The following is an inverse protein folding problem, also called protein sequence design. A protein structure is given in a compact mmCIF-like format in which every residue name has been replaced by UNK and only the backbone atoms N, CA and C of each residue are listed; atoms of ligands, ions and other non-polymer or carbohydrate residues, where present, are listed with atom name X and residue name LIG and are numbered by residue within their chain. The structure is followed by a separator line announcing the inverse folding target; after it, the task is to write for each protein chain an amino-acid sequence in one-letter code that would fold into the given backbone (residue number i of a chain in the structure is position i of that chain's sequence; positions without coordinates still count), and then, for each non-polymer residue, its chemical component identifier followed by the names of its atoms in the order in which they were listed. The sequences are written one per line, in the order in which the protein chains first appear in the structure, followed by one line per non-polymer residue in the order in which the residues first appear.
data_IF_460365524652
#
_entry.id   IF_460365524652
#
_cell.length_a   1.000
_cell.length_b   1.000
_cell.length_c   1.000
_cell.angle_alpha   90.00
_cell.angle_beta   90.00
_cell.angle_gamma   90.00
#
_symmetry.space_group_name_H-M   'P 1'
#
loop_
_entity.id
_entity.type
_entity.pdbx_description
1 polymer ?
#
# COMPACT_ATOMS: atom_id res chain seq x y z
N UNK A 1 -17.90 16.91 -30.80
CA UNK A 1 -16.39 17.31 -30.96
C UNK A 1 -16.02 15.82 -31.03
N UNK A 2 -14.97 15.50 -32.40
CA UNK A 2 -14.63 14.14 -32.25
C UNK A 2 -12.92 14.32 -31.65
N UNK A 3 -12.65 13.41 -30.81
CA UNK A 3 -11.72 13.14 -29.94
C UNK A 3 -10.69 13.20 -31.04
N UNK A 4 -9.34 13.81 -31.38
CA UNK A 4 -8.84 12.97 -32.01
C UNK A 4 -7.29 12.56 -31.24
N UNK A 5 -7.00 11.56 -31.19
CA UNK A 5 -6.12 10.83 -30.42
C UNK A 5 -4.45 10.96 -31.10
N UNK A 6 -3.98 11.43 -30.18
CA UNK A 6 -2.38 11.76 -31.08
C UNK A 6 -1.25 11.12 -30.32
N UNK A 7 -0.43 10.67 -31.28
CA UNK A 7 0.36 9.54 -30.31
C UNK A 7 1.66 10.75 -29.69
N UNK A 8 2.08 10.12 -28.55
CA UNK A 8 3.41 11.24 -27.87
C UNK A 8 4.34 10.80 -28.57
N UNK A 9 5.10 11.97 -29.34
CA UNK A 9 6.16 11.64 -29.93
C UNK A 9 7.71 12.07 -29.13
N UNK A 10 7.38 12.66 -28.45
CA UNK A 10 8.47 13.15 -27.16
C UNK A 10 7.94 13.76 -25.75
N UNK A 11 8.77 13.66 -24.50
CA UNK A 11 8.60 13.87 -23.67
C UNK A 11 9.64 14.05 -22.94
N UNK A 12 9.87 15.40 -22.97
CA UNK A 12 11.23 16.44 -21.97
C UNK A 12 10.79 16.13 -20.97
N UNK A 13 12.07 15.94 -20.44
CA UNK A 13 12.18 16.94 -18.63
C UNK A 13 12.76 18.29 -18.51
N UNK A 14 11.74 18.86 -17.87
CA UNK A 14 11.60 20.61 -17.78
C UNK A 14 11.96 20.54 -16.51
N UNK A 15 12.93 21.09 -16.05
CA UNK A 15 13.39 21.79 -14.84
C UNK A 15 12.67 22.26 -13.94
N UNK A 16 11.19 22.19 -12.95
CA UNK A 16 10.57 22.74 -12.60
C UNK A 16 10.79 23.88 -11.46
N UNK A 17 10.87 24.97 -12.06
CA UNK A 17 11.22 26.37 -10.75
C UNK A 17 9.96 26.25 -9.33
N UNK A 18 9.09 26.21 -9.29
CA UNK A 18 8.47 26.04 -8.04
C UNK A 18 8.35 25.26 -7.40
N UNK A 19 8.03 25.61 -6.11
CA UNK A 19 8.56 24.36 -4.82
C UNK A 19 6.89 23.38 -4.36
N UNK A 20 6.35 23.67 -5.35
CA UNK A 20 4.49 23.09 -5.18
C UNK A 20 4.31 22.31 -6.26
N UNK A 21 4.41 21.23 -6.40
CA UNK A 21 3.56 20.23 -7.09
C UNK A 21 1.95 20.39 -6.83
N UNK A 22 0.97 20.26 -7.64
CA UNK A 22 -0.48 20.60 -7.52
C UNK A 22 -1.13 18.78 -7.94
N UNK A 23 -1.68 18.09 -7.10
CA UNK A 23 -2.19 16.98 -7.56
C UNK A 23 -3.59 16.98 -7.77
N UNK A 24 -4.31 17.07 -8.78
CA UNK A 24 -5.74 17.29 -8.75
C UNK A 24 -6.17 15.91 -9.28
N UNK A 25 -6.94 15.22 -8.36
CA UNK A 25 -7.04 14.25 -8.48
C UNK A 25 -8.94 14.30 -8.47
N UNK A 26 -9.05 13.29 -9.89
CA UNK A 26 -10.94 13.58 -10.27
C UNK A 26 -10.96 11.87 -10.16
N UNK A 27 -12.73 12.00 -9.39
CA UNK A 27 -13.08 10.34 -9.18
C UNK A 27 -14.08 10.29 -10.05
N UNK A 28 -13.43 9.96 -11.09
CA UNK A 28 -15.06 9.39 -12.21
C UNK A 28 -14.20 7.89 -12.44
N UNK A 29 -14.96 7.28 -13.14
CA UNK A 29 -14.39 5.69 -13.91
C UNK A 29 -13.11 6.20 -14.97
N UNK A 30 -13.08 7.50 -15.80
CA UNK A 30 -12.41 7.99 -16.53
C UNK A 30 -11.69 8.87 -15.34
N UNK A 31 -11.26 8.81 -14.46
CA UNK A 31 -10.33 9.75 -13.56
C UNK A 31 -9.78 10.83 -14.50
N UNK A 32 -10.77 11.87 -15.42
CA UNK A 32 -9.63 12.75 -16.69
C UNK A 32 -10.72 14.06 -16.45
N UNK A 33 -9.54 14.65 -16.13
CA UNK A 33 -9.76 16.50 -16.77
C UNK A 33 -8.97 16.85 -17.69
N UNK A 34 -9.60 18.24 -17.91
CA UNK A 34 -8.68 18.88 -19.49
C UNK A 34 -7.69 19.71 -18.93
N UNK A 35 -6.08 19.87 -18.56
CA UNK A 35 -5.54 21.12 -18.42
C UNK A 35 -4.60 21.32 -19.78
N UNK A 36 -4.41 22.49 -20.03
CA UNK A 36 -3.90 23.46 -21.04
C UNK A 36 -4.54 22.05 -22.52
N UNK A 37 -5.51 22.20 -22.76
CA UNK A 37 -6.56 21.52 -23.78
C UNK A 37 -6.10 20.15 -24.12
N UNK A 38 -5.41 19.17 -23.13
CA UNK A 38 -5.54 18.18 -23.00
C UNK A 38 -6.04 17.40 -21.95
N UNK A 39 -6.79 16.35 -22.76
CA UNK A 39 -7.68 15.81 -21.09
C UNK A 39 -7.11 14.75 -20.35
N UNK A 40 -6.74 14.73 -19.01
CA UNK A 40 -5.66 14.64 -17.96
C UNK A 40 -6.97 14.19 -17.07
N UNK A 41 -6.06 13.16 -15.97
CA UNK A 41 -7.46 12.06 -15.34
C UNK A 41 -6.53 12.46 -13.75
N UNK A 42 -7.84 12.61 -13.17
CA UNK A 42 -7.46 12.64 -11.25
C UNK A 42 -8.60 13.35 -10.57
N UNK A 43 -8.22 13.06 -8.91
CA UNK A 43 -9.54 12.99 -7.85
C UNK A 43 -9.30 14.20 -6.93
N UNK A 44 -9.98 14.81 -6.63
CA UNK A 44 -9.91 15.96 -5.70
C UNK A 44 -10.58 14.74 -4.06
N UNK A 45 -9.64 15.57 -2.92
CA UNK A 45 -10.05 15.19 -1.62
C UNK A 45 -9.91 16.16 -0.54
N UNK A 46 -10.97 16.78 0.17
CA UNK A 46 -10.51 17.29 1.45
C UNK A 46 -10.80 17.19 2.49
N UNK A 47 -10.55 17.46 3.36
CA UNK A 47 -10.54 17.72 4.58
C UNK A 47 -11.17 18.55 5.67
N UNK A 48 -12.50 17.68 6.53
CA UNK A 48 -13.36 18.21 7.52
C UNK A 48 -12.91 18.59 8.85
N UNK A 49 -12.24 18.26 9.21
CA UNK A 49 -11.30 18.65 10.52
C UNK A 49 -11.39 19.63 11.28
N UNK A 50 -11.23 20.40 10.46
CA UNK A 50 -10.71 22.29 10.99
C UNK A 50 -12.12 22.83 10.80
N UNK A 51 -13.54 22.70 10.46
CA UNK A 51 -14.78 22.54 9.83
C UNK A 51 -15.35 22.12 11.51
N UNK A 52 -15.35 21.50 12.31
CA UNK A 52 -15.83 21.15 13.17
C UNK A 52 -15.28 22.07 14.77
N UNK A 53 -14.10 22.38 14.26
CA UNK A 53 -13.14 23.29 15.36
C UNK A 53 -13.31 24.69 15.32
N UNK A 54 -13.99 25.51 14.04
CA UNK A 54 -14.33 26.58 14.15
C UNK A 54 -15.70 26.67 14.30
N UNK A 55 -16.50 25.38 14.95
CA UNK A 55 -17.84 26.22 14.98
C UNK A 55 -18.12 26.52 16.32
N UNK A 56 -19.13 27.63 16.77
CA UNK A 56 -19.42 27.75 18.35
C UNK A 56 -19.46 26.76 18.92
N UNK A 57 -19.29 26.55 20.18
CA UNK A 57 -19.34 25.78 21.31
C UNK A 57 -20.64 25.09 21.85
N UNK A 58 -21.80 25.75 21.01
CA UNK A 58 -23.09 25.40 20.79
C UNK A 58 -23.37 24.55 19.48
N UNK A 59 -22.96 25.32 18.59
CA UNK A 59 -22.80 24.12 17.03
C UNK A 59 -21.91 23.19 17.13
N UNK A 60 -20.72 23.02 18.21
CA UNK A 60 -19.99 21.54 18.28
C UNK A 60 -20.88 20.38 19.25
N UNK A 61 -21.64 21.31 20.56
CA UNK A 61 -22.67 20.47 20.92
C UNK A 61 -23.83 19.37 19.99
N UNK A 62 -23.77 20.10 18.91
CA UNK A 62 -25.21 19.13 18.20
C UNK A 62 -24.39 18.34 17.23
N UNK A 63 -22.59 18.22 17.35
CA UNK A 63 -22.08 17.18 16.70
C UNK A 63 -20.96 16.34 17.11
N UNK A 64 -21.84 15.97 19.09
CA UNK A 64 -21.09 15.00 19.78
C UNK A 64 -20.62 13.59 19.31
N UNK A 65 -20.65 13.14 18.56
CA UNK A 65 -20.48 11.72 18.45
C UNK A 65 -19.87 11.55 16.49
N UNK A 66 -19.16 11.26 16.22
CA UNK A 66 -18.39 10.82 14.94
C UNK A 66 -19.83 10.50 14.08
N UNK A 67 -20.67 9.67 14.28
CA UNK A 67 -22.07 9.71 13.45
C UNK A 67 -22.76 10.74 12.92
N UNK A 68 -23.09 11.85 14.24
CA UNK A 68 -23.59 13.00 13.78
C UNK A 68 -22.53 13.77 12.78
N UNK A 69 -21.46 14.30 13.17
CA UNK A 69 -20.34 14.43 12.38
C UNK A 69 -20.89 14.13 10.76
N UNK A 70 -20.19 12.57 10.44
CA UNK A 70 -20.17 11.73 9.00
C UNK A 70 -22.00 12.19 8.23
N UNK A 71 -22.75 11.97 9.32
CA UNK A 71 -24.17 12.22 8.69
C UNK A 71 -24.46 13.73 7.91
N UNK A 72 -23.79 14.35 8.99
CA UNK A 72 -23.93 16.18 8.55
C UNK A 72 -23.04 16.39 7.19
N UNK A 73 -21.43 15.74 7.15
CA UNK A 73 -20.99 15.89 5.94
C UNK A 73 -21.24 14.89 4.72
N UNK A 74 -22.00 14.23 4.94
CA UNK A 74 -22.07 13.33 3.96
C UNK A 74 -23.88 14.13 3.15
N UNK A 75 -24.49 14.72 4.03
CA UNK A 75 -25.92 15.82 3.83
C UNK A 75 -25.02 17.14 2.97
N UNK A 76 -24.21 17.79 3.46
CA UNK A 76 -23.66 18.83 2.93
C UNK A 76 -23.26 18.71 1.82
N UNK A 77 -22.47 17.70 1.75
CA UNK A 77 -21.37 17.08 0.27
C UNK A 77 -22.74 17.36 -0.87
N UNK A 78 -23.34 15.57 -0.34
CA UNK A 78 -24.71 15.37 -1.35
C UNK A 78 -25.60 16.12 -1.78
N UNK A 79 -26.17 17.19 -0.80
CA UNK A 79 -27.35 17.79 -1.02
C UNK A 79 -26.69 19.04 -1.52
N UNK A 80 -25.65 19.43 -1.18
CA UNK A 80 -24.85 21.12 -1.62
C UNK A 80 -23.85 20.97 -2.19
N UNK A 81 -22.84 20.73 -1.83
CA UNK A 81 -21.27 20.44 -2.43
C UNK A 81 -21.09 20.45 -4.12
N UNK A 82 -21.84 18.79 -4.27
CA UNK A 82 -22.03 18.11 -5.65
C UNK A 82 -23.01 18.85 -6.72
N UNK A 83 -24.18 19.76 -5.99
CA UNK A 83 -24.86 20.01 -6.69
C UNK A 83 -24.51 21.53 -7.10
N UNK A 84 -23.61 22.37 -5.99
CA UNK A 84 -23.33 23.29 -6.64
C UNK A 84 -21.60 23.53 -7.54
N UNK A 85 -21.28 22.02 -7.31
CA UNK A 85 -19.89 21.77 -8.50
C UNK A 85 -20.12 21.30 -9.97
N UNK A 86 -21.20 20.66 -9.95
CA UNK A 86 -22.08 20.51 -11.25
C UNK A 86 -22.32 21.32 -11.84
N UNK A 87 -23.67 22.07 -10.99
CA UNK A 87 -23.90 23.61 -11.72
C UNK A 87 -22.63 24.37 -12.10
N UNK A 88 -21.21 24.40 -11.59
CA UNK A 88 -20.19 25.33 -11.69
C UNK A 88 -19.61 24.71 -12.98
N UNK A 89 -19.69 23.50 -12.97
CA UNK A 89 -19.34 22.77 -14.30
C UNK A 89 -19.88 22.83 -15.48
N UNK A 90 -21.46 22.64 -15.07
CA UNK A 90 -22.54 23.87 -16.18
C UNK A 90 -22.33 24.77 -16.88
N UNK A 91 -21.96 25.65 -16.08
CA UNK A 91 -21.81 27.12 -16.62
C UNK A 91 -20.42 26.84 -16.95
N UNK A 92 -19.54 26.51 -16.82
CA UNK A 92 -18.06 27.18 -17.27
C UNK A 92 -17.14 25.82 -18.17
N UNK A 93 -17.12 24.62 -17.87
CA UNK A 93 -17.16 23.84 -18.72
C UNK A 93 -17.68 22.90 -20.01
N UNK A 94 -18.80 22.65 -19.41
CA UNK A 94 -19.87 22.17 -20.30
C UNK A 94 -19.95 22.84 -21.42
N UNK A 95 -20.62 24.00 -21.06
CA UNK A 95 -20.76 25.00 -22.60
C UNK A 95 -19.67 24.96 -24.03
N UNK A 96 -18.28 25.01 -23.26
CA UNK A 96 -17.41 25.05 -24.90
C UNK A 96 -17.43 23.91 -25.29
N UNK A 97 -17.57 22.52 -24.99
CA UNK A 97 -17.89 21.18 -25.32
C UNK A 97 -19.16 20.82 -25.60
N UNK A 98 -20.35 21.16 -25.38
CA UNK A 98 -21.35 20.60 -25.93
C UNK A 98 -22.01 19.72 -25.23
N UNK A 99 -21.12 18.78 -24.32
CA UNK A 99 -21.35 17.14 -23.81
C UNK A 99 -21.08 18.02 -22.22
N UNK A 100 -21.66 17.10 -21.13
CA UNK A 100 -21.82 17.44 -20.00
C UNK A 100 -20.07 16.14 -20.18
N UNK A 101 -18.88 17.14 -19.80
CA UNK A 101 -18.04 15.87 -19.80
C UNK A 101 -17.18 15.98 -18.46
N UNK A 102 -17.69 16.77 -17.37
CA UNK A 102 -17.19 16.99 -15.96
C UNK A 102 -18.10 16.81 -15.07
N UNK A 103 -18.97 15.49 -14.28
CA UNK A 103 -19.50 15.57 -13.32
C UNK A 103 -18.99 15.22 -11.63
N UNK A 104 -18.84 16.16 -10.55
CA UNK A 104 -18.62 16.06 -9.47
C UNK A 104 -19.62 14.81 -8.70
N UNK A 105 -19.27 13.68 -8.16
CA UNK A 105 -19.86 13.13 -7.35
C UNK A 105 -19.15 12.96 -5.94
N UNK A 106 -19.50 12.70 -4.54
CA UNK A 106 -19.22 12.76 -3.81
C UNK A 106 -18.98 10.90 -3.29
N UNK A 107 -17.48 10.13 -3.37
CA UNK A 107 -17.26 8.88 -4.10
C UNK A 107 -17.25 8.19 -2.48
N UNK A 108 -16.32 8.79 -1.22
CA UNK A 108 -16.05 8.21 -0.07
C UNK A 108 -15.72 9.66 0.97
N UNK A 109 -16.52 8.76 2.38
CA UNK A 109 -15.98 9.31 3.45
C UNK A 109 -15.25 8.50 4.45
N UNK A 110 -13.87 9.08 5.06
CA UNK A 110 -13.25 8.32 5.57
C UNK A 110 -12.68 8.76 7.00
N UNK A 111 -13.07 8.26 8.16
CA UNK A 111 -12.66 9.10 9.31
C UNK A 111 -11.32 9.08 9.92
N UNK A 112 -10.17 8.32 9.12
CA UNK A 112 -8.98 8.65 8.64
C UNK A 112 -8.22 8.19 7.72
N UNK A 113 -6.87 8.90 7.42
CA UNK A 113 -6.11 9.02 6.18
C UNK A 113 -4.90 8.90 6.34
N UNK A 114 -4.23 7.93 6.27
CA UNK A 114 -2.56 7.98 5.91
C UNK A 114 -1.91 7.92 4.57
N UNK A 115 -1.32 9.14 4.11
CA UNK A 115 -0.70 8.70 2.71
C UNK A 115 0.83 9.22 2.80
N UNK A 116 1.47 7.42 2.29
CA UNK A 116 2.58 6.95 2.18
C UNK A 116 3.29 8.05 0.92
N UNK A 117 2.85 8.20 0.02
CA UNK A 117 3.13 8.58 -1.36
C UNK A 117 2.30 9.11 -2.53
N UNK A 118 2.45 9.33 -3.08
CA UNK A 118 1.08 9.79 -4.54
C UNK A 118 0.75 8.16 -4.68
N UNK A 119 -0.35 7.49 -4.84
CA UNK A 119 -1.45 6.34 -4.95
C UNK A 119 -0.57 5.21 -3.95
N UNK A 120 -0.52 5.63 -3.13
CA UNK A 120 -0.37 4.89 -1.61
C UNK A 120 -0.78 5.28 -0.54
N UNK A 121 -2.16 4.83 -0.32
CA UNK A 121 -2.44 5.69 1.24
C UNK A 121 -3.10 4.31 1.87
N UNK A 122 -3.44 4.82 2.97
CA UNK A 122 -4.25 3.36 3.98
C UNK A 122 -5.76 4.85 3.87
N UNK A 123 -7.04 4.33 4.00
CA UNK A 123 -7.96 4.74 4.24
C UNK A 123 -9.08 3.76 4.84
N UNK A 124 -9.68 4.62 6.15
CA UNK A 124 -10.29 3.81 6.87
C UNK A 124 -12.15 4.54 6.39
N UNK A 125 -12.65 3.62 5.84
CA UNK A 125 -13.94 4.29 5.10
C UNK A 125 -14.95 3.78 6.24
N UNK A 126 -16.00 5.30 5.87
CA UNK A 126 -17.47 5.11 7.11
C UNK A 126 -18.56 5.55 6.54
N UNK A 127 -18.35 5.66 5.10
CA UNK A 127 -19.14 6.02 4.01
C UNK A 127 -18.56 5.50 2.55
N UNK A 128 -18.88 4.86 1.48
CA UNK A 128 -18.55 4.69 0.35
C UNK A 128 -20.00 4.30 -0.54
N UNK A 129 -20.09 5.14 -1.74
CA UNK A 129 -20.87 5.05 -3.05
C UNK A 129 -22.57 4.06 -2.17
N UNK A 130 -22.79 5.30 -1.27
CA UNK A 130 -24.33 4.90 -0.83
C UNK A 130 -24.15 3.85 0.27
N UNK A 131 -22.78 2.92 0.87
CA UNK A 131 -22.32 2.11 1.44
C UNK A 131 -22.20 2.79 2.80
N UNK A 132 -22.86 2.59 4.35
CA UNK A 132 -22.70 2.93 5.60
C UNK A 132 -21.34 1.83 5.88
N UNK A 133 -20.56 2.53 6.86
CA UNK A 133 -20.04 1.67 7.50
C UNK A 133 -19.82 1.90 9.04
N UNK A 134 -19.51 1.18 10.08
CA UNK A 134 -19.61 1.34 11.45
C UNK A 134 -18.29 2.28 11.06
N UNK A 135 -18.53 3.00 12.24
CA UNK A 135 -17.96 4.10 12.66
C UNK A 135 -16.38 3.69 13.73
N UNK A 136 -17.27 2.52 14.65
CA UNK A 136 -16.49 2.14 15.70
C UNK A 136 -15.45 0.92 14.82
N UNK A 137 -15.91 0.40 14.08
CA UNK A 137 -14.92 -0.55 12.86
C UNK A 137 -15.16 -0.27 11.49
N UNK A 138 -14.39 1.53 11.11
CA UNK A 138 -14.81 1.28 9.79
C UNK A 138 -13.77 0.61 8.09
N UNK A 139 -14.44 0.73 7.88
CA UNK A 139 -14.09 -0.16 6.87
C UNK A 139 -12.26 -0.09 6.21
N UNK A 140 -11.23 -0.67 6.52
CA UNK A 140 -9.73 0.01 5.64
C UNK A 140 -9.53 -0.47 4.51
N UNK A 141 -9.05 0.75 3.87
CA UNK A 141 -8.93 0.33 2.63
C UNK A 141 -7.71 0.74 2.14
N UNK A 142 -6.95 0.08 0.94
CA UNK A 142 -5.42 0.14 1.21
C UNK A 142 -4.82 0.54 -0.46
N UNK A 143 -4.66 1.09 -1.23
CA UNK A 143 -4.22 1.37 -2.46
C UNK A 143 -2.84 1.54 -2.79
N UNK A 144 -2.28 1.04 -3.41
CA UNK A 144 -0.66 0.96 -3.85
C UNK A 144 0.02 0.44 -3.12
N UNK A 145 -0.34 0.18 -1.64
CA UNK A 145 0.23 -0.42 -0.17
C UNK A 145 0.56 -1.57 -0.40
N UNK A 146 1.69 -2.44 -0.38
CA UNK A 146 2.07 -3.56 -0.61
C UNK A 146 1.14 -4.43 0.14
N UNK A 147 0.75 -4.18 1.66
CA UNK A 147 -0.37 -5.04 2.01
C UNK A 147 -1.08 -5.81 1.62
N UNK A 148 -1.73 -5.14 0.28
CA UNK A 148 -2.92 -5.86 -0.16
C UNK A 148 -2.17 -6.44 -1.30
N UNK A 149 -1.16 -6.22 -1.93
CA UNK A 149 -0.39 -6.93 -3.21
C UNK A 149 -0.62 -8.15 -2.94
N UNK A 150 -1.02 -9.02 -4.57
CA UNK A 150 -0.82 -10.68 -4.04
C UNK A 150 0.68 -11.17 -3.89
N UNK A 151 1.36 -10.38 -3.99
CA UNK A 151 3.25 -10.87 -3.64
C UNK A 151 3.35 -10.33 -2.32
N UNK A 152 2.13 -10.16 -1.50
CA UNK A 152 2.62 -9.78 0.51
C UNK A 152 2.43 -11.46 0.90
N UNK A 153 3.12 -11.67 1.82
CA UNK A 153 3.09 -12.75 2.52
C UNK A 153 1.61 -13.01 3.14
N UNK A 154 0.80 -14.27 3.30
CA UNK A 154 -0.30 -14.26 4.11
C UNK A 154 -0.22 -14.17 5.26
N UNK A 155 0.58 -14.44 5.69
CA UNK A 155 0.98 -13.55 7.47
C UNK A 155 0.46 -12.41 7.08
N UNK A 156 1.25 -11.23 6.81
CA UNK A 156 1.66 -10.51 6.91
C UNK A 156 0.14 -9.29 5.85
N UNK A 157 -0.85 -10.10 5.44
CA UNK A 157 -1.85 -9.74 4.44
C UNK A 157 -3.16 -9.82 6.12
N UNK A 158 -2.74 -11.27 6.76
CA UNK A 158 -3.94 -10.92 7.92
C UNK A 158 -3.99 -10.41 9.11
N UNK A 159 -2.69 -10.00 9.66
CA UNK A 159 -1.83 -9.08 10.42
C UNK A 159 -1.71 -7.87 10.37
N UNK A 160 -1.46 -7.56 9.21
CA UNK A 160 -0.61 -5.86 9.43
C UNK A 160 -1.81 -4.93 8.93
N UNK A 161 -3.41 -5.55 8.60
CA UNK A 161 -4.50 -4.35 8.39
C UNK A 161 -4.67 -4.37 9.89
N UNK A 162 -4.82 -5.24 11.20
CA UNK A 162 -5.29 -4.73 12.35
C UNK A 162 -4.33 -3.98 13.33
N UNK A 163 -2.74 -4.31 13.09
CA UNK A 163 -1.79 -3.25 13.69
C UNK A 163 -2.08 -1.90 13.14
N UNK A 164 -2.11 -1.36 11.45
CA UNK A 164 -2.31 -0.42 11.01
C UNK A 164 -3.87 0.37 11.76
N UNK A 165 -4.85 -0.63 12.36
CA UNK A 165 -6.16 0.30 12.57
C UNK A 165 -5.83 0.76 13.94
N UNK A 166 -5.12 0.07 14.26
CA UNK A 166 -5.00 -0.09 15.71
C UNK A 166 -3.51 1.41 15.60
N UNK A 167 -2.76 1.31 15.20
CA UNK A 167 -1.71 2.71 14.48
C UNK A 167 -2.78 4.02 14.34
N UNK A 168 -3.84 3.95 13.00
CA UNK A 168 -4.94 5.48 12.94
C UNK A 168 -5.74 5.63 14.09
N UNK A 169 -6.51 4.98 14.73
CA UNK A 169 -6.95 5.25 16.07
C UNK A 169 -6.86 5.13 17.53
N UNK A 170 -5.85 4.51 18.11
CA UNK A 170 -5.75 4.26 19.03
C UNK A 170 -4.22 5.48 19.32
N UNK A 171 -3.48 5.79 18.70
CA UNK A 171 -2.50 6.93 18.85
C UNK A 171 -2.91 8.32 19.21
N UNK A 172 -4.07 8.29 19.04
CA UNK A 172 -4.38 9.66 19.05
C UNK A 172 -5.78 9.87 20.50
N UNK A 173 -6.04 8.68 21.06
CA UNK A 173 -7.39 8.01 22.23
C UNK A 173 -6.43 8.00 23.24
N UNK A 174 -5.17 7.46 23.63
CA UNK A 174 -4.35 7.26 24.31
C UNK A 174 -2.66 8.27 25.25
N UNK A 175 -2.44 7.88 26.38
CA UNK A 175 -0.96 8.23 26.41
C UNK A 175 -0.46 8.13 25.58
N UNK A 176 0.44 8.79 24.89
CA UNK A 176 1.82 8.47 24.19
C UNK A 176 2.62 7.49 24.29
N UNK A 177 2.71 7.20 25.90
CA UNK A 177 3.91 6.40 26.24
C UNK A 177 3.26 5.00 26.64
N UNK A 178 1.66 4.56 27.21
CA UNK A 178 1.22 4.07 27.21
C UNK A 178 0.76 2.99 25.97
N UNK A 179 0.39 3.95 25.04
CA UNK A 179 0.36 3.54 23.53
C UNK A 179 1.52 2.55 22.86
N UNK A 180 2.92 3.50 23.25
CA UNK A 180 4.00 2.84 22.45
C UNK A 180 4.34 1.81 23.21
N UNK A 181 3.89 1.40 24.56
CA UNK A 181 4.63 0.22 25.18
C UNK A 181 3.62 -1.32 24.69
N UNK A 182 1.94 -0.71 24.83
CA UNK A 182 1.25 -1.47 23.90
C UNK A 182 1.59 -2.12 22.69
N UNK A 183 1.81 -0.97 21.62
CA UNK A 183 2.03 -1.19 20.65
C UNK A 183 3.67 -2.04 20.34
N UNK A 184 4.55 -2.25 21.40
CA UNK A 184 5.53 -2.56 21.02
C UNK A 184 5.78 -4.35 22.24
N UNK A 185 4.59 -4.47 22.83
CA UNK A 185 4.14 -5.84 23.15
C UNK A 185 3.55 -6.37 21.99
N UNK A 186 2.84 -5.73 21.39
CA UNK A 186 1.75 -6.22 20.42
C UNK A 186 2.59 -6.92 19.09
N UNK A 187 3.97 -6.14 18.94
CA UNK A 187 4.95 -6.26 18.05
C UNK A 187 5.81 -7.53 18.21
N UNK A 188 6.19 -7.58 19.35
CA UNK A 188 6.81 -8.90 20.05
C UNK A 188 6.07 -10.65 20.30
N UNK A 189 4.83 -9.86 20.24
CA UNK A 189 3.88 -11.39 20.00
C UNK A 189 3.94 -11.97 18.61
N UNK A 190 3.45 -10.97 17.74
CA UNK A 190 3.45 -11.24 16.58
C UNK A 190 4.81 -11.57 15.68
N UNK A 191 5.79 -11.51 16.44
CA UNK A 191 7.01 -11.33 16.13
C UNK A 191 6.83 -13.66 16.21
N UNK A 192 7.10 -13.50 17.43
CA UNK A 192 6.23 -15.08 18.02
C UNK A 192 5.92 -15.53 17.13
N UNK A 193 4.61 -15.17 16.75
CA UNK A 193 3.74 -16.23 16.09
C UNK A 193 4.21 -15.99 14.32
N UNK A 194 5.19 -15.06 13.80
CA UNK A 194 5.78 -15.38 12.75
C UNK A 194 6.87 -16.12 12.47
N UNK A 195 7.53 -16.19 13.48
CA UNK A 195 8.96 -17.53 14.09
C UNK A 195 8.29 -18.86 14.01
N UNK A 196 7.01 -18.85 14.43
CA UNK A 196 6.40 -20.25 14.55
C UNK A 196 5.49 -20.63 13.52
N UNK A 197 4.99 -19.86 12.70
CA UNK A 197 4.48 -19.79 11.29
C UNK A 197 5.40 -20.73 10.63
N UNK A 198 4.22 -21.41 9.33
CA UNK A 198 4.47 -22.07 8.30
C UNK A 198 5.66 -21.30 7.47
N UNK A 199 6.58 -21.96 6.49
CA UNK A 199 7.24 -21.45 5.52
C UNK A 199 6.28 -20.85 4.61
N UNK A 200 5.53 -21.56 3.76
CA UNK A 200 4.55 -21.13 2.68
C UNK A 200 3.88 -20.05 3.17
N UNK A 201 3.36 -19.93 4.71
CA UNK A 201 2.54 -18.18 5.09
C UNK A 201 3.19 -17.44 5.49
N UNK A 202 4.46 -17.29 5.25
CA UNK A 202 5.55 -16.53 5.66
C UNK A 202 6.21 -15.95 4.28
N UNK A 203 6.18 -16.58 3.56
CA UNK A 203 6.91 -16.59 2.34
C UNK A 203 6.26 -15.64 1.15
N UNK A 204 6.83 -14.66 0.46
CA UNK A 204 6.31 -13.48 -0.62
C UNK A 204 5.86 -14.88 -2.01
N UNK A 205 4.63 -14.08 -2.69
CA UNK A 205 4.24 -14.76 -4.35
C UNK A 205 4.27 -13.77 -4.95
N UNK A 206 4.97 -14.97 -6.18
CA UNK A 206 4.87 -13.89 -7.56
C UNK A 206 5.20 -14.93 -8.67
N UNK A 207 4.52 -14.15 -9.86
CA UNK A 207 4.50 -14.69 -11.02
C UNK A 207 6.37 -14.62 -11.83
N UNK A 208 7.04 -15.46 -12.24
CA UNK A 208 7.97 -15.32 -12.80
C UNK A 208 7.72 -14.97 -14.37
N UNK A 209 8.04 -14.24 -14.59
CA UNK A 209 8.44 -13.21 -16.29
C UNK A 209 9.66 -13.03 -16.73
N UNK A 210 10.11 -13.32 -17.88
CA UNK A 210 11.09 -13.31 -18.47
C UNK A 210 12.20 -13.73 -17.95
N UNK A 211 11.68 -15.01 -17.67
CA UNK A 211 13.04 -15.87 -17.09
C UNK A 211 14.36 -16.24 -17.67
N UNK A 212 14.16 -16.08 -19.20
CA UNK A 212 15.38 -16.54 -20.24
C UNK A 212 15.91 -15.25 -20.66
N UNK A 213 15.60 -14.25 -20.17
CA UNK A 213 16.11 -13.00 -20.66
C UNK A 213 16.92 -12.52 -19.22
N UNK A 214 17.16 -12.96 -18.62
CA UNK A 214 17.62 -12.56 -17.33
C UNK A 214 19.14 -13.90 -16.64
N UNK A 215 18.61 -15.02 -17.10
CA UNK A 215 19.64 -15.78 -16.66
C UNK A 215 20.20 -16.95 -17.57
N UNK A 216 21.65 -16.56 -17.76
CA UNK A 216 22.67 -17.16 -18.34
C UNK A 216 22.81 -18.37 -18.18
N UNK A 217 22.89 -19.05 -16.68
CA UNK A 217 23.24 -20.09 -16.59
C UNK A 217 22.40 -20.57 -15.08
N UNK A 218 21.87 -21.86 -15.03
CA UNK A 218 21.09 -22.12 -13.68
C UNK A 218 21.40 -24.02 -13.20
N UNK A 219 22.42 -24.34 -14.18
CA UNK A 219 23.09 -26.04 -13.90
C UNK A 219 23.99 -25.44 -13.45
N UNK A 220 25.20 -25.26 -14.20
CA UNK A 220 26.40 -25.70 -13.37
C UNK A 220 27.16 -24.61 -12.82
N UNK A 221 26.62 -22.87 -12.69
CA UNK A 221 26.93 -21.77 -11.83
C UNK A 221 25.08 -21.45 -12.09
N UNK A 222 25.25 -20.12 -11.23
CA UNK A 222 24.66 -19.21 -10.88
C UNK A 222 24.86 -17.84 -11.72
N UNK A 223 24.65 -17.90 -12.68
CA UNK A 223 24.77 -16.23 -13.67
C UNK A 223 23.18 -15.66 -13.92
N UNK A 224 23.75 -14.29 -14.35
CA UNK A 224 22.30 -13.45 -14.41
C UNK A 224 23.18 -12.29 -14.82
N UNK A 225 22.07 -11.95 -16.04
CA UNK A 225 22.38 -10.53 -16.41
C UNK A 225 21.66 -8.77 -15.39
N UNK A 226 22.76 -7.76 -16.20
CA UNK A 226 22.06 -7.01 -15.00
C UNK A 226 20.79 -6.74 -14.80
N UNK A 227 20.53 -6.52 -13.71
CA UNK A 227 19.51 -6.17 -13.43
C UNK A 227 17.82 -7.52 -13.25
N UNK A 228 18.25 -8.67 -13.52
CA UNK A 228 17.22 -9.91 -13.11
C UNK A 228 16.68 -9.40 -11.67
N UNK A 229 15.60 -9.54 -11.81
CA UNK A 229 14.27 -9.65 -10.93
C UNK A 229 14.86 -10.29 -9.76
N UNK A 230 14.33 -10.00 -7.89
CA UNK A 230 14.62 -11.46 -7.45
C UNK A 230 13.61 -12.52 -7.19
N UNK A 231 12.44 -12.50 -8.13
CA UNK A 231 11.53 -13.36 -8.57
C UNK A 231 12.28 -14.47 -8.92
N UNK A 232 13.17 -13.82 -10.15
CA UNK A 232 14.09 -14.71 -11.02
C UNK A 232 15.53 -15.62 -10.55
N UNK A 233 16.29 -14.75 -9.62
CA UNK A 233 17.23 -15.06 -8.46
C UNK A 233 16.90 -16.34 -7.54
N UNK A 234 15.66 -16.10 -7.42
CA UNK A 234 15.24 -17.20 -6.35
C UNK A 234 14.82 -18.16 -6.96
N UNK A 235 14.05 -18.03 -8.26
CA UNK A 235 13.54 -19.75 -8.66
C UNK A 235 14.69 -20.00 -9.17
N UNK A 236 15.54 -19.27 -9.94
CA UNK A 236 16.99 -19.63 -10.99
C UNK A 236 17.61 -20.48 -9.86
N UNK A 237 17.71 -19.88 -8.35
CA UNK A 237 18.41 -20.89 -7.43
C UNK A 237 18.11 -22.32 -6.83
N UNK A 238 16.59 -22.39 -6.83
CA UNK A 238 15.76 -23.50 -6.85
C UNK A 238 16.27 -24.50 -7.85
N UNK A 239 16.22 -23.52 -9.33
CA UNK A 239 16.50 -24.78 -10.79
C UNK A 239 18.07 -25.66 -10.49
N UNK A 240 19.18 -24.30 -9.74
CA UNK A 240 20.02 -25.07 -9.98
C UNK A 240 20.47 -25.84 -8.83
N UNK A 241 19.83 -26.11 -7.48
CA UNK A 241 19.36 -26.77 -6.79
C UNK A 241 18.98 -28.27 -7.02
N UNK A 242 17.98 -28.20 -7.77
CA UNK A 242 17.35 -29.47 -8.16
C UNK A 242 18.20 -30.02 -9.00
N UNK A 243 19.02 -29.25 -9.77
CA UNK A 243 19.51 -30.14 -11.07
C UNK A 243 20.88 -31.06 -9.89
N UNK A 244 21.62 -29.72 -9.15
CA UNK A 244 22.62 -30.70 -8.56
C UNK A 244 21.94 -31.49 -7.64
N UNK A 245 20.98 -31.83 -7.10
CA UNK A 245 20.37 -33.26 -6.60
C UNK A 245 19.72 -34.03 -6.70
N UNK A 246 19.87 -33.94 -8.40
CA UNK A 246 19.54 -35.20 -9.26
C UNK A 246 17.55 -35.08 -9.79
N UNK A 247 17.44 -33.76 -9.58
CA UNK A 247 15.53 -33.53 -9.73
C UNK A 247 15.49 -32.70 -11.00
N UNK A 248 16.06 -33.39 -12.32
CA UNK A 248 16.14 -32.06 -13.50
C UNK A 248 14.37 -32.28 -13.99
N UNK A 249 13.80 -32.73 -13.30
CA UNK A 249 12.23 -33.02 -13.83
C UNK A 249 11.41 -31.94 -12.92
N UNK A 250 12.40 -31.54 -11.74
CA UNK A 250 11.45 -29.97 -11.12
C UNK A 250 11.77 -29.07 -11.80
N UNK A 251 12.72 -28.62 -12.80
CA UNK A 251 12.63 -27.27 -13.26
C UNK A 251 11.83 -26.34 -13.48
N UNK A 252 11.58 -25.31 -12.85
CA UNK A 252 10.79 -24.27 -13.20
C UNK A 252 11.19 -22.74 -13.93
N UNK A 253 10.40 -22.41 -14.72
CA UNK A 253 10.84 -21.50 -15.33
C UNK A 253 10.01 -20.60 -15.78
N UNK A 254 8.50 -20.59 -15.47
CA UNK A 254 7.30 -19.84 -15.27
C UNK A 254 6.32 -20.09 -14.60
N UNK A 255 5.42 -19.24 -14.23
CA UNK A 255 4.46 -19.81 -13.35
C UNK A 255 4.11 -18.73 -12.19
N UNK A 256 3.20 -19.26 -10.82
CA UNK A 256 3.15 -18.86 -9.78
C UNK A 256 4.65 -19.78 -8.61
N UNK A 257 4.90 -18.31 -8.12
CA UNK A 257 6.39 -19.35 -7.10
C UNK A 257 5.72 -18.73 -5.59
N UNK A 258 6.57 -19.41 -4.88
CA UNK A 258 7.13 -18.42 -3.22
C UNK A 258 8.30 -18.71 -3.05
N UNK A 259 9.10 -17.64 -2.67
CA UNK A 259 10.49 -17.49 -2.32
C UNK A 259 10.46 -16.98 -0.88
N UNK A 260 11.87 -16.62 -0.23
CA UNK A 260 12.07 -16.12 1.25
C UNK A 260 12.94 -16.14 1.12
N UNK A 261 13.84 -14.99 2.22
CA UNK A 261 15.54 -14.67 2.00
C UNK A 261 16.36 -16.08 2.66
N UNK A 262 16.78 -16.23 2.28
CA UNK A 262 18.26 -17.43 3.05
C UNK A 262 19.42 -16.84 3.26
N UNK A 263 20.42 -17.03 4.07
CA UNK A 263 21.69 -16.86 4.05
C UNK A 263 22.26 -17.80 3.31
N UNK A 264 23.40 -17.06 2.40
CA UNK A 264 24.56 -17.30 1.53
C UNK A 264 25.80 -17.38 1.86
N UNK A 265 26.10 -16.61 3.29
CA UNK A 265 27.59 -16.85 4.32
C UNK A 265 27.34 -16.35 5.07
N UNK A 266 28.13 -15.58 5.95
CA UNK A 266 28.49 -14.77 6.88
C UNK A 266 27.93 -13.63 6.71
N UNK A 267 27.84 -12.07 5.42
CA UNK A 267 27.75 -11.38 5.42
C UNK A 267 26.23 -10.86 3.82
N UNK A 268 26.38 -12.24 3.77
CA UNK A 268 25.44 -12.69 2.59
C UNK A 268 24.21 -13.42 2.49
N UNK A 269 23.09 -12.27 2.16
CA UNK A 269 21.59 -12.79 1.86
C UNK A 269 21.57 -13.10 0.58
N UNK A 270 20.90 -14.14 0.03
CA UNK A 270 20.02 -14.51 -1.21
C UNK A 270 18.33 -14.91 -1.03
N UNK A 271 18.02 -15.27 -2.34
CA UNK A 271 16.74 -15.46 -1.83
C UNK A 271 16.65 -17.26 -2.46
N UNK A 272 15.61 -17.88 -2.27
CA UNK A 272 14.90 -19.25 -2.75
C UNK A 272 14.01 -19.09 -3.00
N UNK A 273 13.77 -19.50 -4.21
CA UNK A 273 12.49 -19.62 -4.37
C UNK A 273 11.73 -21.22 -4.96
N UNK A 274 10.31 -21.50 -5.17
CA UNK A 274 9.87 -22.86 -5.27
C UNK A 274 8.39 -22.71 -5.69
N UNK A 275 7.80 -23.82 -6.85
CA UNK A 275 6.68 -23.50 -6.73
C UNK A 275 5.45 -23.51 -5.76
N UNK A 276 4.41 -23.16 -5.81
CA UNK A 276 3.48 -22.90 -4.56
C UNK A 276 2.71 -24.54 -4.20
N UNK A 277 3.04 -24.51 -2.82
CA UNK A 277 2.65 -25.84 -2.30
C UNK A 277 3.40 -26.74 -2.31
N UNK A 278 4.82 -26.48 -2.95
CA UNK A 278 5.72 -27.41 -3.29
C UNK A 278 7.15 -27.41 -2.86
N UNK A 279 6.52 -27.17 -1.68
CA UNK A 279 8.80 -26.86 -1.04
C UNK A 279 9.38 -28.03 -0.49
N UNK A 280 10.21 -28.46 -1.40
CA UNK A 280 11.22 -29.64 -1.11
C UNK A 280 12.35 -29.71 -0.15
N UNK A 281 12.30 -30.56 0.59
CA UNK A 281 12.72 -31.30 1.56
C UNK A 281 14.39 -30.98 1.76
N UNK A 282 14.84 -30.64 0.35
CA UNK A 282 16.18 -29.88 -0.12
C UNK A 282 16.35 -28.56 0.50
N UNK A 283 15.16 -27.58 0.46
CA UNK A 283 15.23 -26.31 0.42
C UNK A 283 16.00 -25.62 1.44
N UNK A 284 17.21 -24.71 1.35
CA UNK A 284 17.70 -24.11 2.06
C UNK A 284 16.56 -23.41 3.20
N UNK A 285 17.36 -23.20 4.42
CA UNK A 285 17.00 -22.44 6.27
C UNK A 285 16.31 -20.98 5.33
N UNK A 286 15.60 -20.57 5.82
CA UNK A 286 14.71 -19.20 5.82
C UNK A 286 15.75 -18.76 6.51
N UNK A 287 16.12 -17.35 6.34
CA UNK A 287 16.76 -16.40 7.12
C UNK A 287 15.51 -15.49 7.85
N UNK A 288 14.76 -15.97 8.71
CA UNK A 288 13.54 -15.35 9.66
C UNK A 288 14.16 -14.24 9.96
N UNK A 289 14.92 -14.05 10.19
CA UNK A 289 15.20 -12.34 10.81
C UNK A 289 15.06 -11.45 9.74
N UNK A 290 15.83 -11.73 8.32
CA UNK A 290 15.49 -11.06 7.50
C UNK A 290 14.26 -11.09 6.90
N UNK A 291 13.34 -11.96 6.95
CA UNK A 291 12.21 -12.29 6.00
C UNK A 291 11.53 -11.33 6.84
N UNK A 292 11.58 -11.15 8.43
CA UNK A 292 10.88 -10.56 9.24
C UNK A 292 10.79 -9.04 9.20
N UNK A 293 11.98 -8.46 8.93
CA UNK A 293 12.42 -7.22 8.92
C UNK A 293 11.76 -6.80 7.44
N UNK A 294 12.37 -7.51 6.46
CA UNK A 294 11.78 -6.98 4.92
C UNK A 294 10.19 -6.89 4.84
N UNK A 295 9.16 -7.82 5.28
CA UNK A 295 8.00 -8.05 5.19
C UNK A 295 7.22 -7.67 6.19
N UNK A 296 7.51 -7.56 7.22
CA UNK A 296 6.96 -7.00 8.50
C UNK A 296 7.21 -5.64 9.09
N UNK A 297 8.34 -5.15 9.43
CA UNK A 297 8.77 -4.34 10.03
C UNK A 297 8.93 -3.04 9.15
N UNK A 298 9.53 -3.40 7.72
CA UNK A 298 9.60 -2.32 6.46
C UNK A 298 8.66 -1.49 6.66
N UNK A 299 7.66 -2.73 5.81
CA UNK A 299 6.08 -1.89 5.91
C UNK A 299 5.35 -0.96 6.61
N UNK A 300 5.37 -1.75 8.80
CA UNK A 300 5.06 -0.47 9.29
C UNK A 300 5.93 0.75 9.76
N UNK A 301 7.12 0.30 9.39
CA UNK A 301 8.26 1.49 9.86
C UNK A 301 7.60 2.85 8.63
N UNK A 302 7.43 2.38 7.76
CA UNK A 302 6.64 3.28 6.48
C UNK A 302 5.48 4.16 6.72
N UNK A 303 5.17 3.62 7.46
CA UNK A 303 3.83 4.60 8.35
C UNK A 303 3.93 5.21 9.71
N UNK A 304 5.14 4.78 10.64
CA UNK A 304 5.51 5.34 11.39
C UNK A 304 6.20 6.56 11.29
N UNK A 305 7.06 6.54 10.46
CA UNK A 305 7.64 7.33 9.61
C UNK A 305 6.46 8.91 9.09
N UNK A 306 5.87 8.62 8.51
CA UNK A 306 4.52 9.66 7.80
C UNK A 306 3.88 9.97 9.07
N UNK A 307 3.59 9.39 10.15
CA UNK A 307 3.08 9.76 11.50
C UNK A 307 3.95 10.33 12.34
N UNK A 308 5.25 10.58 12.64
CA UNK A 308 6.27 11.06 13.18
C UNK A 308 6.15 10.20 14.28
N UNK A 309 6.31 8.81 14.29
CA UNK A 309 6.43 8.06 15.18
C UNK A 309 8.38 7.21 14.97
N UNK A 310 8.47 7.18 15.97
CA UNK A 310 10.03 6.31 15.96
C UNK A 310 9.97 5.00 15.58
N UNK A 311 10.97 4.75 14.82
CA UNK A 311 11.12 3.58 14.13
C UNK A 311 10.80 2.33 14.47
N UNK A 312 10.59 1.00 14.28
CA UNK A 312 11.20 -0.06 15.32
C UNK A 312 12.17 -0.43 14.56
N UNK A 313 13.19 -1.21 15.52
CA UNK A 313 14.62 -1.16 15.29
C UNK A 313 14.04 -2.70 15.12
N UNK A 314 15.20 -3.30 14.00
CA UNK A 314 15.04 -4.99 13.66
C UNK A 314 15.58 -5.86 14.87
N UNK A 315 16.48 -5.33 15.76
CA UNK A 315 17.06 -6.46 17.40
C UNK A 315 16.28 -5.87 18.27
N UNK A 316 16.43 -7.40 19.03
CA UNK A 316 15.83 -6.57 20.71
C UNK A 316 16.66 -5.51 21.19
N UNK A 317 17.71 -6.16 21.35
CA UNK A 317 18.51 -5.18 22.21
C UNK A 317 18.52 -3.43 21.61
N UNK A 318 18.17 -2.93 20.59
CA UNK A 318 17.94 -2.04 19.86
C UNK A 318 16.71 -1.39 19.98
N UNK A 319 15.98 -2.19 20.72
CA UNK A 319 14.79 -2.06 21.25
C UNK A 319 14.40 -1.16 22.22
N UNK A 320 15.75 -2.05 22.92
CA UNK A 320 15.25 -1.55 24.21
C UNK A 320 16.07 -0.36 24.52
N UNK A 321 17.06 0.42 23.84
CA UNK A 321 17.74 1.57 23.74
C UNK A 321 16.80 2.43 23.21
N UNK A 322 15.67 2.65 22.69
CA UNK A 322 14.73 3.62 22.21
C UNK A 322 13.96 4.23 23.30
N UNK A 323 14.11 3.78 24.51
CA UNK A 323 13.28 3.99 25.70
C UNK A 323 14.17 3.88 27.08
N UNK A 324 15.50 4.50 26.93
CA UNK A 324 16.48 4.18 27.57
C UNK A 324 16.55 5.55 27.89
#
# INVERSE_FOLDING_TARGET
MKYQFEEIENIEHVDYKDNYVYDIEVDDNSHTFIGNDILVHNSVYATYGSLFDAMTPESQAKFDTVQKKRDFILKFNLEFLDKQNNKWCDEIFNPRHGHNIHEFESESLSLAQVNLRKKNYLKAYIWSKGKYFDVNNPKLSATGIELVKSSTPGFCRDKLPKILNKLMFELNSHNKEEFTMEFIHTMQQLRREFYMSDLEYISQSVNIGNYKKFVIDDKDSLEFEKGCPTSVHAIARYNYLAHKNGHDDLIVRSGKIKYYNIKLGENRNGFFGYPSGMLPDWAPPMNKIVQWEKTVIGPINRFLEVMNIPRLLPSEAQQMSLFG
#
